data_IF_083265021626
#
_entry.id   IF_083265021626
#
_cell.length_a   1.000
_cell.length_b   1.000
_cell.length_c   1.000
_cell.angle_alpha   90.00
_cell.angle_beta   90.00
_cell.angle_gamma   90.00
#
_symmetry.space_group_name_H-M   'P 1'
#
loop_
_entity.id
_entity.type
_entity.pdbx_description
1 polymer ?
#
# COMPACT_ATOMS: atom_id res chain seq x y z
N UNK A 1 1.21 16.93 -12.78
CA UNK A 1 1.16 15.95 -12.95
C UNK A 1 -0.18 15.38 -12.59
N UNK A 2 -0.61 14.51 -13.81
CA UNK A 2 -2.17 14.22 -13.56
C UNK A 2 -2.13 12.45 -13.04
N UNK A 3 -2.63 12.37 -11.27
CA UNK A 3 -2.40 11.09 -10.84
C UNK A 3 -3.63 11.01 -10.94
N UNK A 4 -4.43 9.23 -11.09
CA UNK A 4 -5.66 9.12 -11.14
C UNK A 4 -6.12 8.23 -9.86
N UNK A 5 -4.98 7.29 -9.21
CA UNK A 5 -5.03 6.56 -7.78
C UNK A 5 -4.01 7.30 -7.34
N UNK A 6 -3.99 7.46 -5.63
CA UNK A 6 -3.42 7.99 -5.05
C UNK A 6 -3.54 7.42 -3.56
N UNK A 7 -2.77 6.37 -3.44
CA UNK A 7 -2.77 6.17 -1.43
C UNK A 7 -2.43 6.87 -0.57
N UNK A 8 -2.71 6.51 0.40
CA UNK A 8 -2.22 7.89 1.73
C UNK A 8 -1.98 6.99 3.06
N UNK A 9 -0.68 7.16 3.49
CA UNK A 9 -0.91 6.43 4.56
C UNK A 9 -0.93 7.55 5.94
N UNK A 10 -1.30 6.85 7.13
CA UNK A 10 -0.94 8.17 8.85
C UNK A 10 -1.87 9.10 8.44
N UNK A 11 -2.95 8.97 7.80
CA UNK A 11 -4.04 10.31 7.59
C UNK A 11 -4.05 10.67 8.90
N UNK A 12 -4.46 10.02 9.99
CA UNK A 12 -4.93 10.30 10.99
C UNK A 12 -6.23 10.39 11.49
N UNK A 13 -7.07 9.98 10.41
CA UNK A 13 -8.23 10.42 9.98
C UNK A 13 -9.17 9.59 11.49
N UNK A 14 -10.05 9.86 11.78
CA UNK A 14 -11.38 8.54 12.84
C UNK A 14 -12.14 8.16 11.37
N UNK A 15 -12.89 7.14 11.75
CA UNK A 15 -14.01 6.69 11.19
C UNK A 15 -13.82 5.83 10.04
N UNK A 16 -14.40 5.75 8.94
CA UNK A 16 -14.33 5.27 7.32
C UNK A 16 -15.36 5.66 6.44
N UNK A 17 -15.08 5.60 5.78
CA UNK A 17 -16.28 5.81 4.49
C UNK A 17 -15.59 7.02 3.41
N UNK A 18 -16.56 7.56 2.68
CA UNK A 18 -16.50 8.55 1.35
C UNK A 18 -16.19 9.75 1.90
N UNK A 19 -15.31 10.67 1.34
CA UNK A 19 -15.57 11.93 1.83
C UNK A 19 -14.57 12.65 0.63
N UNK A 20 -14.72 14.28 1.07
CA UNK A 20 -14.21 15.51 -0.15
C UNK A 20 -12.96 15.83 0.43
N UNK A 21 -11.73 15.56 -1.00
CA UNK A 21 -10.69 16.38 -0.62
C UNK A 21 -10.19 17.55 -1.28
N UNK A 22 -11.27 18.85 -0.92
CA UNK A 22 -11.46 19.31 -2.07
C UNK A 22 -12.25 18.97 -3.11
N UNK A 23 -11.90 19.17 -4.62
CA UNK A 23 -12.69 18.51 -5.75
C UNK A 23 -12.57 17.26 -5.96
N UNK A 24 -11.48 16.09 -5.23
CA UNK A 24 -11.37 14.89 -5.24
C UNK A 24 -12.14 14.13 -4.66
N UNK A 25 -13.26 12.99 -5.06
CA UNK A 25 -13.61 12.10 -3.89
C UNK A 25 -12.60 11.02 -3.53
N UNK A 26 -12.68 10.77 -2.18
CA UNK A 26 -11.74 9.83 -1.50
C UNK A 26 -12.47 8.78 -0.57
N UNK A 27 -11.86 7.93 -0.36
CA UNK A 27 -12.50 6.32 0.46
C UNK A 27 -11.48 6.31 1.63
N UNK A 28 -12.00 6.61 2.75
CA UNK A 28 -10.84 6.83 4.32
C UNK A 28 -11.03 5.40 4.88
N UNK A 29 -10.23 4.84 5.40
CA UNK A 29 -10.20 3.64 6.65
C UNK A 29 -9.44 4.51 7.69
N UNK A 30 -9.71 4.63 9.10
CA UNK A 30 -9.06 4.90 10.03
C UNK A 30 -9.53 4.14 10.91
N UNK A 31 -9.20 4.77 12.26
CA UNK A 31 -9.62 4.21 13.85
C UNK A 31 -11.12 3.97 14.21
N UNK A 32 -11.57 3.62 14.74
CA UNK A 32 -13.13 3.81 15.28
C UNK A 32 -12.91 4.64 16.71
N UNK A 33 -11.96 4.24 17.59
CA UNK A 33 -12.23 4.73 19.35
C UNK A 33 -10.68 5.01 19.28
N UNK A 34 -10.07 5.99 19.90
CA UNK A 34 -9.05 6.37 20.65
C UNK A 34 -8.48 7.43 19.36
N UNK A 35 -6.87 7.15 19.94
CA UNK A 35 -6.32 8.14 19.65
C UNK A 35 -5.87 7.38 17.97
N UNK A 36 -6.02 8.31 16.82
CA UNK A 36 -6.18 8.43 15.52
C UNK A 36 -4.26 8.30 15.41
N UNK A 37 -4.12 7.29 14.89
CA UNK A 37 -2.13 7.24 14.90
C UNK A 37 -1.65 6.70 13.81
N UNK A 38 -3.02 6.11 13.00
CA UNK A 38 -3.08 5.21 11.78
C UNK A 38 -4.37 5.89 11.22
N UNK A 39 -4.49 5.24 10.03
CA UNK A 39 -4.90 5.59 8.78
C UNK A 39 -4.71 5.55 7.40
N UNK A 40 -5.82 5.11 6.62
CA UNK A 40 -5.18 5.25 4.94
C UNK A 40 -6.73 5.57 4.37
N UNK A 41 -6.08 6.66 3.33
CA UNK A 41 -7.04 6.42 2.24
C UNK A 41 -6.72 6.43 0.48
N UNK A 42 -7.82 5.77 0.13
CA UNK A 42 -7.42 6.38 -1.24
C UNK A 42 -8.02 7.17 -2.14
N UNK A 43 -7.50 8.39 -2.59
CA UNK A 43 -8.44 9.15 -3.71
C UNK A 43 -7.89 8.86 -5.14
N UNK A 44 -9.01 9.23 -5.75
CA UNK A 44 -9.14 8.64 -6.73
C UNK A 44 -9.47 10.13 -8.16
N UNK A 45 -8.95 10.31 -9.28
CA UNK A 45 -9.78 11.16 -9.96
C UNK A 45 -10.98 10.97 -10.58
N UNK A 46 -11.59 12.14 -10.61
CA UNK A 46 -13.12 12.23 -11.75
C UNK A 46 -13.20 11.23 -12.94
N UNK A 47 -12.43 11.21 -13.79
CA UNK A 47 -12.39 9.72 -14.89
C UNK A 47 -12.36 8.80 -14.22
N UNK A 48 -12.14 8.33 -12.97
CA UNK A 48 -11.20 6.93 -12.13
C UNK A 48 -12.97 6.49 -11.51
N UNK A 49 -13.41 8.01 -10.93
CA UNK A 49 -14.14 7.81 -9.86
C UNK A 49 -15.85 6.98 -10.79
N UNK A 50 -15.86 7.24 -11.33
CA UNK A 50 -16.97 6.64 -12.51
C UNK A 50 -16.82 5.05 -12.57
N UNK A 51 -15.93 4.68 -12.62
CA UNK A 51 -15.23 2.99 -12.99
C UNK A 51 -14.80 2.73 -11.63
N UNK A 52 -15.33 3.34 -10.43
CA UNK A 52 -15.06 2.44 -9.05
C UNK A 52 -16.14 1.48 -8.81
N UNK A 53 -16.62 0.25 -8.70
CA UNK A 53 -16.95 -0.51 -9.09
C UNK A 53 -17.17 -1.39 -7.23
N UNK A 54 -16.31 -0.95 -6.73
CA UNK A 54 -16.57 -1.52 -5.35
C UNK A 54 -15.20 -1.29 -4.76
N UNK A 55 -15.62 -0.48 -3.03
CA UNK A 55 -14.55 -0.52 -2.57
C UNK A 55 -14.26 -1.21 -1.08
N UNK A 56 -13.96 -1.18 -0.49
CA UNK A 56 -13.90 -1.78 1.33
C UNK A 56 -12.96 -1.29 2.02
N UNK A 57 -13.15 -1.37 3.34
CA UNK A 57 -11.74 -0.77 4.73
C UNK A 57 -12.14 -1.92 5.28
N UNK A 58 -10.70 -2.61 5.41
CA UNK A 58 -10.22 -4.11 6.18
C UNK A 58 -9.94 -3.58 7.40
N UNK A 59 -9.13 -2.36 7.95
CA UNK A 59 -8.68 -2.40 9.01
C UNK A 59 -8.37 0.06 8.76
N UNK A 60 -7.79 -0.21 10.35
CA UNK A 60 -7.13 1.14 10.06
C UNK A 60 -5.74 1.02 9.45
N UNK A 61 -5.69 0.11 9.19
CA UNK A 61 -4.12 -0.06 8.04
C UNK A 61 -4.29 -0.16 7.07
N UNK A 62 -5.39 -1.18 6.17
CA UNK A 62 -5.68 -1.38 4.88
C UNK A 62 -6.95 -1.33 4.65
N UNK A 63 -7.17 -0.79 3.14
CA UNK A 63 -8.07 -0.56 2.17
C UNK A 63 -8.23 -0.85 0.88
N UNK A 64 -8.99 -0.88 0.03
CA UNK A 64 -9.14 -1.33 -1.14
C UNK A 64 -9.80 -0.79 -2.33
N UNK A 65 -9.62 -0.31 -3.61
CA UNK A 65 -10.72 0.15 -4.34
C UNK A 65 -10.31 -0.51 -5.82
N UNK A 66 -11.61 -0.94 -6.01
CA UNK A 66 -11.99 -1.88 -7.59
C UNK A 66 -12.28 -1.20 -8.57
N UNK A 67 -11.50 -0.82 -9.30
CA UNK A 67 -11.95 0.02 -10.25
C UNK A 67 -12.52 -1.29 -11.89
N UNK A 68 -12.90 -0.65 -12.43
CA UNK A 68 -13.15 -1.75 -14.10
C UNK A 68 -12.33 -0.92 -14.94
N UNK A 69 -11.64 -1.14 -15.83
CA UNK A 69 -11.09 -0.28 -16.86
C UNK A 69 -10.99 -0.99 -18.11
N UNK A 70 -12.23 -0.86 -18.95
CA UNK A 70 -12.60 -1.69 -20.36
C UNK A 70 -12.95 -3.22 -19.83
N UNK A 71 -11.86 -3.80 -20.36
CA UNK A 71 -12.25 -5.07 -20.02
C UNK A 71 -11.15 -5.51 -18.89
N UNK A 72 -10.40 -4.88 -18.47
CA UNK A 72 -9.41 -4.96 -16.97
C UNK A 72 -10.09 -5.09 -15.94
N UNK A 73 -9.71 -5.04 -14.43
CA UNK A 73 -10.40 -5.01 -13.49
C UNK A 73 -8.92 -5.02 -12.63
N UNK A 74 -8.82 -3.92 -12.23
CA UNK A 74 -7.81 -3.34 -11.50
C UNK A 74 -8.18 -3.28 -9.84
N UNK A 75 -6.97 -3.52 -8.58
CA UNK A 75 -7.94 -3.52 -7.61
C UNK A 75 -6.39 -2.73 -6.55
N UNK A 76 -6.75 -1.78 -6.37
CA UNK A 76 -5.65 -0.80 -5.91
C UNK A 76 -5.88 -1.07 -4.28
N UNK A 77 -4.98 -1.52 -3.72
CA UNK A 77 -4.67 -1.50 -2.12
C UNK A 77 -3.74 -0.80 -1.39
N UNK A 78 -4.61 0.33 -0.55
CA UNK A 78 -3.46 0.98 0.19
C UNK A 78 -3.54 0.53 1.57
N UNK A 79 -2.13 -0.04 2.21
CA UNK A 79 -1.69 -0.51 3.05
C UNK A 79 -0.45 0.52 3.48
N UNK A 80 -0.37 0.36 5.40
CA UNK A 80 0.15 0.60 6.13
C UNK A 80 0.61 -0.03 7.06
N UNK A 81 1.74 -0.45 6.88
CA UNK A 81 2.72 -1.38 7.65
C UNK A 81 3.08 -0.66 8.72
N UNK A 82 3.13 -1.71 10.31
CA UNK A 82 3.66 -1.44 11.44
C UNK A 82 4.49 -1.21 11.73
N UNK A 83 5.01 -0.09 12.12
CA UNK A 83 6.67 0.24 12.36
C UNK A 83 7.08 -0.53 13.63
N UNK A 84 8.32 -0.77 13.99
CA UNK A 84 9.74 -1.34 14.17
C UNK A 84 8.80 -1.24 16.07
N UNK A 85 8.41 -0.20 16.00
CA UNK A 85 8.30 -0.23 17.84
C UNK A 85 6.49 -0.97 17.95
N UNK A 86 5.96 -1.37 17.17
CA UNK A 86 5.27 -2.62 17.39
C UNK A 86 5.43 -3.75 17.67
N UNK A 87 4.80 -4.49 18.57
CA UNK A 87 5.03 -6.11 19.34
C UNK A 87 4.85 -7.15 17.44
N UNK A 88 5.17 -7.84 18.00
CA UNK A 88 5.85 -8.75 17.00
C UNK A 88 4.36 -9.36 15.94
N UNK A 89 3.33 -9.27 17.66
CA UNK A 89 2.05 -10.22 16.96
C UNK A 89 1.50 -8.69 16.09
N UNK A 90 1.07 -7.78 16.31
CA UNK A 90 1.01 -6.98 15.62
C UNK A 90 1.50 -6.69 13.99
N UNK A 91 2.50 -7.05 14.13
CA UNK A 91 3.29 -7.14 12.64
C UNK A 91 2.71 -8.06 11.94
N UNK A 92 2.69 -9.12 12.54
CA UNK A 92 2.45 -10.68 11.77
C UNK A 92 0.90 -10.29 11.41
N UNK A 93 0.01 -9.99 12.13
CA UNK A 93 -1.26 -9.83 12.00
C UNK A 93 -1.75 -9.14 10.77
N UNK A 94 -0.93 -8.32 10.55
CA UNK A 94 -1.27 -7.06 9.32
C UNK A 94 -0.28 -7.82 8.17
N UNK A 95 0.51 -8.10 8.46
CA UNK A 95 1.17 -9.02 6.94
C UNK A 95 -0.05 -10.57 6.27
N UNK A 96 -0.46 -10.74 7.72
CA UNK A 96 -1.43 -12.30 6.88
C UNK A 96 -2.93 -11.61 6.89
N UNK A 97 -3.24 -10.38 7.40
CA UNK A 97 -4.82 -9.24 7.19
C UNK A 97 -4.33 -8.73 5.64
N UNK A 98 -2.48 -8.43 5.07
CA UNK A 98 -2.62 -8.51 3.67
C UNK A 98 -2.45 -9.31 2.74
N UNK A 99 -2.37 -10.36 2.91
CA UNK A 99 -1.79 -11.85 2.00
C UNK A 99 -3.36 -12.23 2.27
N UNK A 100 -4.17 -12.41 3.10
CA UNK A 100 -5.83 -12.52 3.08
C UNK A 100 -6.03 -11.65 2.09
N UNK A 101 -6.13 -10.64 2.10
CA UNK A 101 -6.93 -9.32 1.75
C UNK A 101 -6.55 -9.98 0.36
N UNK A 102 -5.07 -9.55 -0.63
CA UNK A 102 -4.89 -10.24 -1.90
C UNK A 102 -5.28 -11.08 -2.47
N UNK A 103 -5.24 -12.27 -1.81
CA UNK A 103 -5.84 -13.91 -2.64
C UNK A 103 -7.69 -13.28 -2.44
N UNK A 104 -8.20 -12.71 -1.88
CA UNK A 104 -9.65 -12.66 -1.39
C UNK A 104 -10.35 -11.68 -3.19
N UNK A 105 -9.22 -10.54 -3.17
CA UNK A 105 -9.71 -9.95 -4.53
C UNK A 105 -8.69 -10.38 -5.74
N UNK A 106 -7.88 -11.02 -5.59
CA UNK A 106 -7.37 -11.15 -6.61
C UNK A 106 -7.65 -12.14 -7.64
N UNK A 107 -8.82 -12.78 -7.90
CA UNK A 107 -9.03 -13.43 -8.79
C UNK A 107 -9.50 -12.84 -10.25
N UNK A 108 -8.21 -12.94 -11.09
CA UNK A 108 -8.83 -12.69 -12.14
C UNK A 108 -8.41 -10.87 -12.81
N UNK A 109 -7.81 -10.41 -11.34
CA UNK A 109 -7.40 -8.87 -11.66
C UNK A 109 -5.93 -8.49 -11.54
N UNK A 110 -6.10 -7.59 -11.83
CA UNK A 110 -4.62 -6.83 -11.93
C UNK A 110 -4.38 -6.32 -10.08
N UNK A 111 -3.63 -6.37 -9.36
CA UNK A 111 -3.41 -5.97 -8.16
C UNK A 111 -2.32 -5.10 -7.91
N UNK A 112 -2.37 -3.80 -7.62
CA UNK A 112 -1.43 -2.58 -7.05
C UNK A 112 -1.41 -2.71 -5.48
N UNK A 113 -0.61 -3.01 -4.75
CA UNK A 113 -0.31 -2.70 -3.46
C UNK A 113 0.67 -1.46 -3.19
N UNK A 114 0.20 -0.35 -2.44
CA UNK A 114 0.68 1.20 -2.58
C UNK A 114 0.28 1.62 -0.92
N UNK A 115 1.60 2.50 -0.62
CA UNK A 115 1.25 3.23 0.67
C UNK A 115 2.75 2.87 1.29
N UNK A 116 2.49 3.08 3.11
CA UNK A 116 4.29 3.06 3.52
C UNK A 116 4.11 1.92 3.91
N UNK A 117 4.61 0.46 3.96
CA UNK A 117 4.69 -1.03 4.62
C UNK A 117 5.76 -0.73 5.59
N UNK A 118 6.69 0.24 5.50
CA UNK A 118 7.98 0.14 6.60
C UNK A 118 8.44 -0.89 6.31
N UNK A 119 8.83 -1.33 5.02
CA UNK A 119 9.54 -2.29 4.65
C UNK A 119 10.60 -2.14 3.71
N UNK A 120 11.96 -2.42 4.09
CA UNK A 120 13.37 -2.83 3.12
C UNK A 120 13.54 -4.08 2.66
N UNK A 121 13.37 -3.76 1.54
CA UNK A 121 13.92 -5.43 0.85
C UNK A 121 15.31 -5.34 0.45
N UNK A 122 15.69 -4.71 0.51
CA UNK A 122 17.40 -4.61 0.37
C UNK A 122 17.55 -4.71 -1.36
N UNK A 123 18.62 -4.47 -1.61
CA UNK A 123 19.43 -4.60 -3.11
C UNK A 123 19.25 -5.88 -3.99
N UNK A 124 19.68 -6.96 -3.20
CA UNK A 124 19.72 -7.74 -3.74
C UNK A 124 18.40 -8.51 -4.73
N UNK A 125 18.78 -8.68 -6.29
CA UNK A 125 18.37 -9.14 -7.01
C UNK A 125 17.33 -10.34 -7.07
N UNK A 126 16.26 -10.51 -6.62
CA UNK A 126 15.26 -11.68 -6.77
C UNK A 126 14.30 -11.64 -7.66
N UNK A 127 14.23 -13.11 -8.30
CA UNK A 127 13.77 -13.41 -9.27
C UNK A 127 12.37 -12.84 -9.65
N UNK A 128 11.93 -12.54 -10.47
CA UNK A 128 10.47 -11.83 -10.81
C UNK A 128 9.57 -11.00 -9.21
N UNK A 129 10.79 -10.80 -8.11
CA UNK A 129 10.02 -10.10 -6.95
C UNK A 129 10.72 -8.73 -7.04
N UNK A 130 12.08 -8.39 -6.82
CA UNK A 130 13.02 -7.47 -6.71
C UNK A 130 13.95 -7.42 -7.78
N UNK A 131 13.69 -6.49 -8.29
CA UNK A 131 14.46 -5.50 -9.53
C UNK A 131 16.56 -4.70 -8.84
N UNK A 132 17.05 -4.83 -10.34
CA UNK A 132 18.13 -4.17 -9.76
C UNK A 132 18.50 -2.93 -9.08
N UNK A 133 17.31 -2.28 -8.67
CA UNK A 133 17.15 -1.10 -8.02
C UNK A 133 16.74 -0.51 -6.50
N UNK A 134 16.81 -1.20 -5.87
CA UNK A 134 16.91 -1.51 -4.71
C UNK A 134 17.58 -0.47 -3.91
N UNK A 135 17.82 -0.69 -2.70
CA UNK A 135 18.33 -0.08 -1.56
C UNK A 135 19.04 -0.59 -0.29
N UNK A 136 20.25 -0.55 -0.13
CA UNK A 136 20.89 -1.13 0.94
C UNK A 136 20.13 -1.63 2.26
N UNK A 137 20.49 -2.52 3.03
CA UNK A 137 19.79 -3.04 3.97
C UNK A 137 17.90 -3.42 4.11
N UNK A 138 18.08 -4.16 4.66
CA UNK A 138 16.62 -5.44 4.53
C UNK A 138 16.02 -5.43 6.59
N UNK A 139 14.87 -5.41 6.19
CA UNK A 139 14.14 -5.53 7.70
C UNK A 139 13.14 -6.70 7.69
N UNK A 140 13.21 -7.22 8.74
CA UNK A 140 11.91 -7.87 9.26
C UNK A 140 10.73 -7.60 8.16
N UNK A 141 10.29 -6.33 8.31
CA UNK A 141 8.95 -6.09 7.43
C UNK A 141 9.19 -6.58 5.89
N UNK A 142 11.06 -5.98 5.58
CA UNK A 142 10.81 -6.77 4.12
C UNK A 142 11.19 -7.77 3.73
N UNK A 143 11.27 -8.69 4.59
CA UNK A 143 11.22 -10.42 4.95
C UNK A 143 9.63 -10.49 4.68
N UNK A 144 9.02 -10.14 5.34
CA UNK A 144 7.25 -10.81 5.17
C UNK A 144 7.38 -10.09 3.69
N UNK A 145 7.55 -9.25 3.65
CA UNK A 145 7.55 -8.46 2.43
C UNK A 145 7.51 -9.19 1.07
N UNK A 146 8.76 -10.06 0.79
CA UNK A 146 9.51 -10.77 0.05
C UNK A 146 8.58 -12.09 0.16
N UNK A 147 7.96 -12.71 1.30
CA UNK A 147 7.11 -13.48 1.29
C UNK A 147 6.06 -12.96 0.44
N UNK A 148 5.44 -11.98 0.66
CA UNK A 148 4.19 -12.15 0.22
C UNK A 148 4.13 -11.83 -1.26
N UNK A 149 5.19 -11.39 -1.74
CA UNK A 149 5.16 -10.58 -3.15
C UNK A 149 5.42 -12.18 -3.89
N UNK A 150 6.29 -13.24 -3.33
CA UNK A 150 6.52 -14.34 -3.62
C UNK A 150 5.29 -15.43 -4.09
N UNK A 151 4.44 -15.30 -3.02
CA UNK A 151 3.10 -16.18 -2.59
C UNK A 151 2.00 -15.34 -3.86
N UNK A 152 1.72 -14.38 -3.88
CA UNK A 152 0.98 -13.86 -4.65
C UNK A 152 1.49 -13.20 -6.23
N UNK A 153 3.00 -13.84 -6.29
CA UNK A 153 3.13 -13.71 -7.76
C UNK A 153 3.58 -11.58 -7.91
N UNK A 154 3.76 -10.89 -7.22
CA UNK A 154 3.59 -9.89 -6.86
C UNK A 154 5.43 -8.78 -7.19
N UNK A 155 5.61 -8.19 -7.50
CA UNK A 155 6.86 -7.02 -8.32
C UNK A 155 6.98 -5.84 -7.24
N UNK A 156 8.07 -5.70 -6.03
CA UNK A 156 8.50 -4.90 -5.63
C UNK A 156 8.53 -3.62 -6.65
N UNK A 157 7.66 -2.36 -7.09
CA UNK A 157 7.91 -1.73 -8.76
C UNK A 157 8.99 -0.75 -8.41
N UNK A 158 9.30 -0.14 -7.09
CA UNK A 158 10.45 0.63 -6.65
C UNK A 158 12.14 0.37 -7.02
N UNK A 159 11.62 -1.15 -6.96
CA UNK A 159 13.44 -1.94 -7.66
C UNK A 159 13.41 -1.95 -9.06
N UNK A 160 12.74 -1.75 -10.00
CA UNK A 160 12.78 -1.86 -11.59
C UNK A 160 13.03 -0.81 -12.03
N UNK A 161 12.94 0.25 -11.50
CA UNK A 161 13.42 2.04 -12.00
C UNK A 161 14.72 2.60 -11.83
N UNK A 162 15.72 3.00 -12.51
CA UNK A 162 16.73 3.49 -11.74
C UNK A 162 15.62 4.99 -11.01
N UNK A 163 16.29 5.17 -10.15
CA UNK A 163 16.18 6.73 -10.03
C UNK A 163 16.99 7.30 -8.52
N UNK A 164 17.11 8.77 -8.84
CA UNK A 164 18.72 9.22 -7.94
C UNK A 164 18.18 8.83 -6.39
N UNK A 165 19.41 8.72 -5.35
CA UNK A 165 19.08 8.17 -4.44
C UNK A 165 18.07 8.95 -3.33
N UNK A 166 18.13 10.37 -3.69
CA UNK A 166 17.13 11.59 -2.89
C UNK A 166 15.56 11.16 -3.34
N UNK A 167 15.09 10.20 -4.11
CA UNK A 167 14.12 10.00 -4.64
C UNK A 167 13.65 8.53 -4.14
N UNK A 168 15.05 7.54 -3.61
CA UNK A 168 14.75 6.03 -3.10
C UNK A 168 14.03 6.78 -1.78
N UNK A 169 13.92 7.41 -1.17
CA UNK A 169 13.92 7.73 0.61
C UNK A 169 12.50 8.26 0.66
N UNK A 170 12.08 7.79 0.83
CA UNK A 170 10.55 8.83 1.88
C UNK A 170 10.53 9.42 3.38
N UNK A 171 11.89 8.82 3.92
CA UNK A 171 12.31 9.65 5.58
C UNK A 171 13.49 9.41 5.24
N UNK A 172 14.48 10.31 5.92
CA UNK A 172 16.00 11.37 6.34
C UNK A 172 16.10 11.32 8.00
N UNK A 173 16.95 10.76 8.69
CA UNK A 173 16.85 11.42 10.00
C UNK A 173 18.36 12.60 9.38
N UNK A 174 18.18 13.34 10.32
CA UNK A 174 19.02 14.31 10.06
C UNK A 174 19.93 13.89 10.76
N UNK A 175 21.54 14.13 9.85
CA UNK A 175 22.69 13.47 10.61
C UNK A 175 22.87 12.01 9.73
N UNK A 176 22.58 11.46 9.21
CA UNK A 176 22.74 10.51 8.33
C UNK A 176 23.07 10.90 6.36
#
# INVERSE_FOLDING_TARGET
>A
MKMDVLALSETKMRGSGERMFGSVAGRVSGVVSGRAREGVAILVSERVQEKVVEWKEVSSRLMWVKVKWGREVWVFVSAYGPGSERTEEEREEFWVSLSDCIEAVCKGCNVVVMGDLNARVGEEVVANVVGKFGVPGKNASGEKLLEVCMEHELVVGNTLFRKKRKHKYTWWRVGE
#
